data_IF_358840437401
#
_entry.id   IF_358840437401
#
_cell.length_a   1.000
_cell.length_b   1.000
_cell.length_c   1.000
_cell.angle_alpha   90.00
_cell.angle_beta   90.00
_cell.angle_gamma   90.00
#
_symmetry.space_group_name_H-M   'P 1'
#
loop_
_entity.id
_entity.type
_entity.pdbx_description
1 polymer ?
#
# COMPACT_ATOMS: atom_id res chain seq x y z
N UNK A 1 51.65 -53.97 -53.69
CA UNK A 1 50.59 -53.09 -53.70
C UNK A 1 50.30 -53.03 -52.50
N UNK A 2 51.01 -52.83 -51.89
CA UNK A 2 50.48 -52.36 -50.29
C UNK A 2 51.24 -50.97 -49.37
N UNK A 3 51.43 -49.99 -50.27
CA UNK A 3 52.70 -49.37 -50.08
C UNK A 3 52.15 -47.54 -50.38
N UNK A 4 50.89 -47.99 -51.16
CA UNK A 4 49.97 -46.50 -51.58
C UNK A 4 48.92 -46.11 -50.81
N UNK A 5 48.66 -47.03 -49.70
CA UNK A 5 47.56 -46.28 -49.00
C UNK A 5 48.12 -45.52 -47.50
N UNK A 6 49.06 -45.72 -46.91
CA UNK A 6 50.01 -45.30 -45.89
C UNK A 6 50.22 -43.45 -46.29
N UNK A 7 50.18 -42.78 -47.76
CA UNK A 7 50.60 -41.83 -48.15
C UNK A 7 49.24 -41.22 -47.82
N UNK A 8 48.27 -41.58 -48.51
CA UNK A 8 46.65 -40.80 -48.40
C UNK A 8 46.12 -40.85 -46.66
N UNK A 9 46.64 -41.25 -45.77
CA UNK A 9 46.35 -40.49 -45.02
C UNK A 9 46.99 -39.68 -44.12
N UNK A 10 48.01 -38.85 -44.59
CA UNK A 10 48.35 -38.05 -43.82
C UNK A 10 48.22 -36.71 -44.64
N UNK A 11 47.51 -36.84 -45.75
CA UNK A 11 47.08 -35.79 -46.73
C UNK A 11 46.32 -35.35 -46.31
N UNK A 12 44.81 -35.46 -45.32
CA UNK A 12 43.19 -35.14 -45.46
C UNK A 12 43.66 -34.21 -43.70
N UNK A 13 44.32 -34.57 -42.89
CA UNK A 13 43.73 -34.14 -41.78
C UNK A 13 45.26 -32.67 -41.35
N UNK A 14 45.16 -31.84 -42.84
CA UNK A 14 45.83 -30.58 -42.11
C UNK A 14 45.18 -29.60 -43.67
N UNK A 15 43.67 -29.23 -43.04
CA UNK A 15 43.15 -28.64 -44.33
C UNK A 15 41.50 -28.47 -43.35
N UNK A 16 41.19 -27.36 -42.17
CA UNK A 16 40.61 -27.23 -42.02
C UNK A 16 40.83 -26.05 -40.84
N UNK A 17 40.80 -25.03 -41.40
CA UNK A 17 40.91 -23.58 -40.89
C UNK A 17 39.33 -23.38 -41.27
N UNK A 18 38.58 -23.03 -39.68
CA UNK A 18 37.51 -22.36 -39.91
C UNK A 18 37.96 -20.42 -39.78
N UNK A 19 37.67 -20.17 -40.73
CA UNK A 19 38.00 -18.89 -41.05
C UNK A 19 36.33 -18.44 -40.76
N UNK A 20 36.13 -17.74 -39.68
CA UNK A 20 34.91 -16.79 -38.84
C UNK A 20 35.50 -16.11 -38.03
N UNK A 21 35.50 -15.16 -37.50
CA UNK A 21 34.57 -14.06 -37.88
C UNK A 21 35.80 -12.87 -37.07
N UNK A 22 36.07 -11.26 -37.84
CA UNK A 22 36.95 -10.39 -36.82
C UNK A 22 35.89 -10.35 -35.56
N UNK A 23 35.96 -10.37 -34.46
CA UNK A 23 36.52 -9.83 -33.61
C UNK A 23 35.24 -8.42 -33.31
N UNK A 24 34.16 -8.22 -33.24
CA UNK A 24 33.36 -6.99 -33.09
C UNK A 24 33.44 -6.89 -31.77
N UNK A 25 34.51 -6.07 -31.21
CA UNK A 25 34.66 -5.67 -30.06
C UNK A 25 32.88 -4.39 -29.68
N UNK A 26 31.88 -5.10 -29.47
CA UNK A 26 31.18 -4.64 -29.25
C UNK A 26 30.70 -4.21 -27.27
N UNK A 27 30.10 -3.16 -27.19
CA UNK A 27 30.06 -2.52 -25.73
C UNK A 27 29.55 -3.71 -24.90
N UNK A 28 29.85 -4.04 -23.87
CA UNK A 28 29.62 -5.00 -23.01
C UNK A 28 28.06 -4.75 -22.93
N UNK A 29 27.30 -5.40 -22.67
CA UNK A 29 25.64 -5.45 -22.53
C UNK A 29 25.59 -5.40 -20.75
N UNK A 30 25.50 -4.21 -20.41
CA UNK A 30 25.24 -4.24 -19.14
C UNK A 30 24.33 -4.98 -18.88
N UNK A 31 24.45 -6.36 -17.74
CA UNK A 31 23.51 -7.16 -17.60
C UNK A 31 22.35 -6.64 -16.74
N UNK A 32 21.35 -5.80 -16.93
CA UNK A 32 20.79 -5.30 -15.65
C UNK A 32 19.92 -6.33 -14.81
N UNK A 33 20.60 -7.42 -14.38
CA UNK A 33 20.39 -8.73 -13.62
C UNK A 33 21.01 -8.49 -12.07
N UNK A 34 21.92 -7.64 -12.11
CA UNK A 34 22.37 -7.58 -11.35
C UNK A 34 22.06 -6.88 -9.89
N UNK A 35 21.58 -6.76 -9.10
CA UNK A 35 21.42 -5.69 -8.17
C UNK A 35 22.58 -4.94 -7.61
N UNK A 36 22.65 -3.70 -7.99
CA UNK A 36 23.47 -2.31 -8.03
C UNK A 36 23.83 -2.70 -6.61
N UNK A 37 25.28 -3.13 -6.41
CA UNK A 37 25.89 -3.00 -4.51
C UNK A 37 25.26 -1.49 -4.10
N UNK A 38 24.55 -1.74 -2.80
CA UNK A 38 23.78 -0.58 -2.21
C UNK A 38 24.86 0.65 -1.97
N UNK A 39 25.19 1.58 -2.59
CA UNK A 39 25.94 2.87 -3.00
C UNK A 39 26.10 3.39 -1.38
N UNK A 40 26.96 2.96 -0.87
CA UNK A 40 27.22 3.55 0.69
C UNK A 40 26.71 4.67 1.00
N UNK A 41 25.58 5.72 1.28
CA UNK A 41 25.18 6.69 1.31
C UNK A 41 25.61 7.10 2.60
N UNK A 42 26.84 8.37 2.43
CA UNK A 42 27.75 9.19 3.66
C UNK A 42 26.58 10.11 3.89
N UNK A 43 25.53 10.33 3.38
CA UNK A 43 24.47 11.09 3.77
C UNK A 43 23.49 10.13 5.44
N UNK A 44 23.85 11.31 6.77
CA UNK A 44 22.67 10.85 8.02
C UNK A 44 21.53 10.35 7.68
N UNK A 45 21.50 8.71 7.56
CA UNK A 45 19.99 8.16 7.55
C UNK A 45 18.94 8.75 8.56
N UNK A 46 18.43 10.42 8.14
CA UNK A 46 17.20 10.74 9.32
C UNK A 46 16.28 9.70 9.15
N UNK A 47 16.37 9.29 10.46
CA UNK A 47 15.59 7.92 10.95
C UNK A 47 14.07 8.81 11.41
N UNK A 48 13.13 8.34 10.04
CA UNK A 48 12.14 8.54 10.04
C UNK A 48 10.88 8.19 11.59
N UNK A 49 11.58 7.03 11.59
CA UNK A 49 10.58 6.50 13.07
C UNK A 49 10.90 7.77 14.68
N UNK A 50 12.05 8.47 14.59
CA UNK A 50 12.86 9.04 15.51
C UNK A 50 11.64 9.79 16.02
N UNK A 51 11.58 10.58 14.05
CA UNK A 51 11.03 12.29 14.21
C UNK A 51 8.98 12.00 14.23
N UNK A 52 8.74 10.29 13.93
CA UNK A 52 7.75 10.01 14.26
C UNK A 52 7.25 10.12 15.36
N UNK A 53 7.81 9.54 16.43
CA UNK A 53 7.77 9.35 17.52
C UNK A 53 7.25 10.70 18.12
N UNK A 54 8.52 11.64 18.26
CA UNK A 54 8.44 13.31 18.35
C UNK A 54 7.33 13.84 17.84
N UNK A 55 7.12 13.89 16.67
CA UNK A 55 5.78 14.83 16.06
C UNK A 55 4.45 14.40 16.39
N UNK A 56 4.55 13.01 17.65
CA UNK A 56 2.92 12.50 17.74
C UNK A 56 2.69 12.93 19.09
N UNK A 57 4.01 13.00 19.99
CA UNK A 57 4.15 13.63 21.24
C UNK A 57 4.07 15.03 21.29
N UNK A 58 5.04 15.90 20.24
CA UNK A 58 4.33 17.08 20.12
C UNK A 58 2.87 17.30 19.85
N UNK A 59 1.99 16.90 18.67
CA UNK A 59 0.64 17.16 18.15
C UNK A 59 0.25 16.71 19.66
N UNK A 60 0.15 15.72 20.36
CA UNK A 60 -0.85 15.77 21.92
C UNK A 60 -0.49 16.62 22.92
N UNK A 61 0.84 17.19 22.67
CA UNK A 61 1.16 18.41 23.36
C UNK A 61 0.60 19.46 23.32
N UNK A 62 0.41 20.24 22.15
CA UNK A 62 -0.28 20.94 21.42
C UNK A 62 -1.40 21.00 21.24
N UNK A 63 -2.05 19.85 20.81
CA UNK A 63 -3.25 20.13 20.58
C UNK A 63 -4.34 19.92 21.97
N UNK A 64 -3.97 20.19 23.37
CA UNK A 64 -4.45 20.27 24.85
C UNK A 64 -4.53 21.41 25.10
N UNK A 65 -5.24 22.54 25.53
CA UNK A 65 -5.47 23.71 26.20
C UNK A 65 -3.90 23.47 26.81
N UNK A 66 -3.32 22.33 27.75
CA UNK A 66 -2.08 22.92 28.90
C UNK A 66 -1.09 23.30 28.64
N UNK A 67 -1.08 23.41 27.05
CA UNK A 67 0.60 24.31 26.57
C UNK A 67 0.48 25.75 26.20
N UNK A 68 -1.53 26.32 26.46
CA UNK A 68 -1.51 27.61 26.16
C UNK A 68 -1.49 28.25 28.16
N UNK A 69 -2.11 27.13 29.11
CA UNK A 69 -1.61 27.39 30.13
C UNK A 69 -0.79 26.82 30.68
N UNK A 70 0.37 26.38 30.77
CA UNK A 70 1.77 26.67 30.89
C UNK A 70 2.83 27.68 30.51
N UNK A 71 2.28 28.21 28.92
CA UNK A 71 3.16 29.24 28.50
C UNK A 71 3.03 30.47 29.21
N UNK A 72 1.12 30.76 29.95
CA UNK A 72 0.59 31.84 30.53
C UNK A 72 1.46 31.85 31.72
N UNK A 73 1.48 30.86 32.47
CA UNK A 73 1.96 30.85 34.01
C UNK A 73 3.50 31.02 33.83
N UNK A 74 4.38 30.76 32.48
CA UNK A 74 5.99 30.97 32.56
C UNK A 74 5.90 32.50 32.26
N UNK A 75 5.11 33.42 31.83
CA UNK A 75 5.00 34.54 31.45
C UNK A 75 4.57 35.42 32.71
N UNK A 76 3.77 34.90 33.47
CA UNK A 76 3.29 35.53 34.65
C UNK A 76 4.31 35.82 35.97
N UNK A 77 4.91 34.29 35.29
CA UNK A 77 6.04 34.19 36.54
C UNK A 77 7.45 35.15 36.50
N UNK A 78 7.98 35.37 35.35
CA UNK A 78 8.55 35.78 34.70
C UNK A 78 8.49 37.28 34.43
N UNK A 79 7.47 38.10 34.44
CA UNK A 79 6.46 39.51 34.91
C UNK A 79 6.79 39.57 36.67
N UNK A 80 6.58 38.82 37.16
CA UNK A 80 5.78 38.75 38.35
C UNK A 80 7.51 38.81 39.23
N UNK A 81 8.66 37.80 38.72
CA UNK A 81 10.04 37.40 39.26
C UNK A 81 10.57 38.85 38.95
N UNK A 82 10.52 39.88 37.61
CA UNK A 82 11.19 40.77 37.34
C UNK A 82 10.34 42.08 38.27
N UNK A 83 9.04 42.21 38.53
CA UNK A 83 8.68 43.61 39.05
C UNK A 83 8.99 43.57 40.54
N UNK A 84 8.99 42.05 41.23
CA UNK A 84 9.09 42.13 42.55
C UNK A 84 10.41 42.15 43.00
N UNK A 85 11.68 41.48 42.10
CA UNK A 85 12.36 41.60 42.44
C UNK A 85 13.42 42.71 42.83
N UNK A 86 14.18 43.28 44.11
CA UNK A 86 15.08 44.16 44.44
C UNK A 86 15.46 44.70 42.87
N UNK A 87 15.77 45.72 42.72
CA UNK A 87 16.52 46.60 41.70
C UNK A 87 18.15 45.88 41.39
N UNK A 88 18.98 45.40 42.38
CA UNK A 88 19.87 44.36 41.97
C UNK A 88 20.02 43.24 41.41
N UNK A 89 19.02 42.46 41.09
CA UNK A 89 18.63 41.59 40.82
C UNK A 89 17.58 41.25 39.64
N UNK A 90 16.90 42.88 39.75
CA UNK A 90 16.61 42.42 38.09
C UNK A 90 16.77 42.61 36.78
N UNK A 91 16.51 41.51 36.38
CA UNK A 91 17.28 40.79 35.08
C UNK A 91 16.57 41.36 33.87
N UNK A 92 15.33 41.66 34.21
CA UNK A 92 14.52 42.46 32.21
C UNK A 92 13.44 43.67 32.83
N UNK A 93 14.27 45.13 32.99
CA UNK A 93 13.11 45.67 33.41
C UNK A 93 11.81 46.51 32.59
N UNK A 94 11.17 47.02 32.74
CA UNK A 94 9.90 47.36 31.79
C UNK A 94 10.79 47.91 30.69
N UNK A 95 10.53 47.99 29.32
CA UNK A 95 9.56 47.17 28.89
C UNK A 95 9.82 45.61 28.23
N UNK A 96 10.40 44.87 29.57
CA UNK A 96 10.87 43.54 29.28
C UNK A 96 11.63 42.88 27.44
N UNK A 97 12.80 43.55 27.70
CA UNK A 97 13.20 43.24 26.13
C UNK A 97 13.92 41.75 26.24
N UNK A 98 13.99 41.30 27.65
CA UNK A 98 14.59 39.85 27.32
C UNK A 98 13.31 39.07 26.99
N UNK A 99 12.33 39.29 27.25
CA UNK A 99 10.75 38.54 27.59
C UNK A 99 10.68 38.50 25.69
N UNK A 100 10.70 39.77 25.43
CA UNK A 100 10.40 39.87 24.02
C UNK A 100 11.04 39.40 22.89
N UNK A 101 12.29 39.40 23.11
CA UNK A 101 13.53 38.92 22.45
C UNK A 101 13.39 37.30 22.22
N UNK A 102 13.23 36.61 23.27
CA UNK A 102 12.38 35.09 23.70
C UNK A 102 11.44 34.89 22.90
N UNK A 103 10.27 35.58 22.95
CA UNK A 103 9.24 35.19 22.27
C UNK A 103 9.26 35.19 20.84
N UNK A 104 9.94 36.41 19.85
CA UNK A 104 10.08 36.50 18.41
C UNK A 104 11.41 35.20 17.92
N UNK A 105 11.82 35.24 19.13
CA UNK A 105 12.83 34.19 18.68
C UNK A 105 11.79 32.42 18.79
N UNK A 106 11.18 32.26 19.56
CA UNK A 106 10.45 31.02 19.73
C UNK A 106 9.33 30.95 18.26
N UNK A 107 8.78 32.53 18.46
CA UNK A 107 8.02 32.03 17.02
C UNK A 107 8.65 31.97 15.59
N UNK A 108 10.17 32.76 15.47
CA UNK A 108 10.73 33.10 14.60
C UNK A 108 11.33 30.72 14.15
N UNK A 109 11.47 30.27 15.35
CA UNK A 109 11.62 28.84 15.33
C UNK A 109 10.73 28.02 14.87
N UNK A 110 9.89 28.46 15.34
CA UNK A 110 7.97 27.52 15.52
C UNK A 110 8.07 27.29 13.95
N UNK A 111 8.05 28.44 13.17
CA UNK A 111 7.68 28.04 12.02
C UNK A 111 8.67 26.98 10.86
N UNK A 112 9.68 26.63 10.73
CA UNK A 112 10.62 25.50 10.04
C UNK A 112 10.17 24.41 10.45
N UNK A 113 9.70 24.19 12.48
CA UNK A 113 10.22 22.79 12.52
C UNK A 113 8.19 22.74 12.24
N UNK A 114 6.96 23.52 12.02
CA UNK A 114 5.78 23.43 11.82
C UNK A 114 5.82 22.94 10.29
N UNK A 115 6.87 23.64 9.17
CA UNK A 115 6.92 23.44 8.27
C UNK A 115 7.53 21.76 8.06
N UNK A 116 8.83 21.65 8.91
CA UNK A 116 9.05 20.07 8.81
C UNK A 116 8.03 19.15 8.96
N UNK A 117 7.43 19.81 10.09
CA UNK A 117 5.98 18.35 10.75
C UNK A 117 4.85 18.42 9.44
N UNK A 118 4.81 19.44 9.03
CA UNK A 118 3.89 19.09 7.67
C UNK A 118 4.38 18.44 6.48
N UNK A 119 5.33 18.87 5.62
CA UNK A 119 5.73 17.78 5.00
C UNK A 119 5.30 16.40 5.17
N UNK A 120 5.61 15.91 6.57
CA UNK A 120 5.65 14.51 6.79
C UNK A 120 4.50 13.92 6.76
N UNK A 121 3.45 15.20 7.11
CA UNK A 121 1.74 14.70 7.65
C UNK A 121 1.49 14.46 6.15
N UNK A 122 1.88 15.74 4.46
CA UNK A 122 1.26 15.32 3.97
C UNK A 122 2.43 14.25 2.92
N UNK A 123 2.99 14.08 3.19
CA UNK A 123 3.78 12.40 2.39
C UNK A 123 2.89 11.01 2.97
N UNK A 124 2.40 11.50 4.14
CA UNK A 124 1.89 10.45 4.70
C UNK A 124 0.18 10.36 4.19
N UNK A 125 -0.69 11.39 4.36
CA UNK A 125 -1.59 11.74 3.71
C UNK A 125 -1.75 11.21 2.02
N UNK A 126 -0.78 11.72 1.66
CA UNK A 126 -1.03 10.89 0.03
C UNK A 126 -0.36 9.94 -0.43
N UNK A 127 0.15 8.82 0.63
CA UNK A 127 -0.04 7.46 0.89
C UNK A 127 -1.32 6.76 1.30
N UNK A 128 -1.39 7.26 2.23
CA UNK A 128 -3.40 6.95 2.57
C UNK A 128 -3.90 7.11 1.47
N UNK A 129 -4.38 8.36 0.55
CA UNK A 129 -5.13 8.52 -0.43
C UNK A 129 -4.87 7.95 -1.20
N UNK A 130 -3.45 7.27 -1.90
CA UNK A 130 -3.25 6.04 -3.28
C UNK A 130 -3.61 5.08 -2.52
N UNK A 131 -3.27 4.50 -1.39
CA UNK A 131 -4.26 3.38 -0.78
C UNK A 131 -5.87 3.50 -0.98
N UNK A 132 -6.39 4.18 -0.50
CA UNK A 132 -8.27 4.27 -0.87
C UNK A 132 -9.09 4.42 -1.85
N UNK A 133 -7.67 5.22 -2.86
CA UNK A 133 -8.00 5.05 -4.01
C UNK A 133 -8.04 3.48 -4.51
N UNK A 134 -7.15 2.65 -4.62
CA UNK A 134 -6.88 1.23 -4.67
C UNK A 134 -7.96 0.85 -4.25
N UNK A 135 -8.24 0.67 -2.91
CA UNK A 135 -9.23 -0.03 -2.12
C UNK A 135 -10.75 0.14 -2.77
N UNK A 136 -11.36 1.69 -3.08
CA UNK A 136 -12.13 2.02 -3.96
C UNK A 136 -12.89 1.64 -5.12
N UNK A 137 -11.32 1.13 -5.95
CA UNK A 137 -11.06 0.42 -6.89
C UNK A 137 -11.89 -1.08 -7.00
N UNK A 138 -11.31 -1.55 -6.08
CA UNK A 138 -11.68 -2.96 -5.41
C UNK A 138 -13.22 -3.20 -4.92
N UNK A 139 -13.16 -2.36 -4.14
CA UNK A 139 -14.49 -2.43 -4.09
C UNK A 139 -16.04 -2.04 -4.90
N UNK A 140 -15.28 -1.00 -6.01
CA UNK A 140 -16.31 -0.98 -7.30
C UNK A 140 -16.32 -2.45 -8.13
N UNK A 141 -15.46 -3.00 -8.45
CA UNK A 141 -15.02 -4.35 -8.54
C UNK A 141 -15.91 -5.28 -8.28
N UNK A 142 -16.07 -5.36 -6.96
CA UNK A 142 -16.64 -6.56 -6.06
C UNK A 142 -17.71 -6.26 -5.93
N UNK A 143 -18.13 -4.79 -5.76
CA UNK A 143 -20.18 -4.34 -6.35
C UNK A 143 -20.44 -5.12 -7.41
N UNK A 144 -19.32 -4.68 -8.83
CA UNK A 144 -19.95 -4.93 -9.88
C UNK A 144 -20.28 -6.46 -9.93
N UNK A 145 -18.95 -7.39 -9.02
CA UNK A 145 -19.12 -8.90 -9.30
C UNK A 145 -19.99 -9.35 -8.49
N UNK A 146 -20.44 -9.15 -7.32
CA UNK A 146 -21.81 -9.51 -6.85
C UNK A 146 -23.12 -9.10 -7.41
N UNK A 147 -23.12 -8.30 -7.88
CA UNK A 147 -24.38 -7.97 -8.62
C UNK A 147 -24.78 -8.31 -9.98
N UNK A 148 -23.52 -8.91 -10.54
CA UNK A 148 -23.46 -10.23 -12.42
C UNK A 148 -23.72 -11.63 -11.65
N UNK A 149 -23.44 -11.38 -10.18
CA UNK A 149 -23.55 -12.78 -9.62
C UNK A 149 -25.03 -13.07 -9.37
N UNK A 150 -25.13 -11.69 -8.24
CA UNK A 150 -26.81 -11.67 -8.30
C UNK A 150 -27.70 -11.87 -9.16
N UNK A 151 -27.54 -11.05 -10.26
CA UNK A 151 -28.52 -11.19 -12.05
C UNK A 151 -27.97 -12.74 -12.29
N UNK A 152 -27.01 -13.11 -12.29
CA UNK A 152 -26.78 -14.56 -12.77
C UNK A 152 -27.78 -15.61 -11.84
N UNK A 153 -28.07 -15.91 -10.37
CA UNK A 153 -28.64 -16.54 -9.36
C UNK A 153 -29.81 -15.98 -9.49
N UNK A 154 -30.65 -15.13 -9.76
CA UNK A 154 -32.07 -14.54 -10.26
C UNK A 154 -32.40 -15.07 -11.37
N UNK A 155 -31.97 -15.06 -12.39
CA UNK A 155 -31.90 -15.88 -14.00
C UNK A 155 -31.65 -17.44 -13.23
N UNK A 156 -31.11 -18.03 -12.53
CA UNK A 156 -31.22 -19.25 -12.69
C UNK A 156 -31.98 -19.88 -11.73
N UNK A 157 -32.24 -18.82 -10.80
CA UNK A 157 -33.58 -19.14 -9.89
C UNK A 157 -34.88 -18.74 -10.53
N UNK A 158 -34.90 -18.23 -11.67
CA UNK A 158 -35.96 -17.53 -12.30
C UNK A 158 -36.37 -18.99 -13.49
N UNK A 159 -35.44 -19.54 -13.90
CA UNK A 159 -35.55 -20.83 -14.84
C UNK A 159 -35.77 -22.26 -13.77
N UNK A 160 -35.36 -22.46 -12.86
CA UNK A 160 -35.54 -23.33 -11.77
C UNK A 160 -37.04 -23.36 -11.07
N UNK A 161 -37.21 -22.24 -10.40
CA UNK A 161 -38.73 -21.81 -9.87
C UNK A 161 -39.68 -21.08 -10.50
N UNK A 162 -40.02 -21.74 -11.88
CA UNK A 162 -41.17 -21.17 -12.53
C UNK A 162 -42.07 -21.98 -11.74
N UNK A 163 -43.26 -21.43 -11.18
CA UNK A 163 -44.27 -20.92 -10.89
C UNK A 163 -45.23 -22.74 -11.48
N UNK A 164 -44.68 -23.11 -12.12
CA UNK A 164 -45.49 -24.59 -12.60
C UNK A 164 -44.63 -25.82 -12.27
N UNK A 165 -43.62 -25.55 -11.72
CA UNK A 165 -42.83 -26.26 -10.89
C UNK A 165 -42.72 -26.40 -9.47
N UNK A 166 -43.20 -25.56 -9.01
CA UNK A 166 -43.51 -25.12 -7.50
C UNK A 166 -44.93 -25.82 -7.24
N UNK A 167 -46.09 -25.69 -8.40
CA UNK A 167 -47.46 -25.84 -8.32
C UNK A 167 -47.24 -27.51 -8.58
N UNK A 168 -46.64 -27.90 -9.58
CA UNK A 168 -46.27 -29.46 -9.73
C UNK A 168 -45.97 -30.26 -8.48
N UNK A 169 -45.23 -29.35 -7.90
CA UNK A 169 -44.49 -30.22 -6.84
C UNK A 169 -45.13 -29.90 -5.13
N UNK A 170 -46.35 -28.78 -5.39
CA UNK A 170 -47.55 -28.61 -4.36
C UNK A 170 -48.64 -30.07 -4.58
N UNK A 171 -49.07 -29.48 -6.12
CA UNK A 171 -49.95 -30.58 -6.41
C UNK A 171 -49.38 -32.16 -5.82
N UNK A 172 -48.27 -32.71 -6.05
CA UNK A 172 -47.90 -33.99 -5.69
C UNK A 172 -47.83 -34.32 -4.31
N UNK A 173 -47.18 -33.14 -3.53
CA UNK A 173 -47.39 -33.28 -1.64
C UNK A 173 -48.88 -33.28 -1.19
N UNK A 174 -49.68 -32.69 -1.93
CA UNK A 174 -51.13 -32.87 -1.39
C UNK A 174 -51.77 -33.55 -2.10
N UNK A 175 -51.52 -34.64 -3.46
CA UNK A 175 -51.88 -35.58 -3.46
C UNK A 175 -51.43 -36.81 -2.99
N UNK A 176 -50.32 -37.15 -2.41
CA UNK A 176 -49.99 -37.88 -1.28
C UNK A 176 -50.14 -37.66 0.00
N UNK A 177 -50.29 -36.53 1.13
CA UNK A 177 -51.27 -36.14 1.93
C UNK A 177 -52.83 -36.79 2.13
N UNK A 178 -52.96 -36.79 -0.13
CA UNK A 178 -54.91 -37.27 0.40
C UNK A 178 -54.53 -38.73 0.13
N UNK A 179 -53.57 -39.20 0.12
CA UNK A 179 -53.71 -40.90 0.42
C UNK A 179 -53.78 -41.55 -1.19
N UNK A 180 -53.70 -41.10 -2.29
CA UNK A 180 -54.30 -41.77 -3.53
C UNK A 180 -52.70 -42.01 -3.60
N UNK A 181 -52.40 -43.72 -4.28
CA UNK A 181 -51.10 -44.23 -4.68
C UNK A 181 -51.67 -44.18 -6.18
N UNK A 182 -50.03 -43.90 -6.96
CA UNK A 182 -49.78 -43.36 -8.27
C UNK A 182 -50.38 -45.06 -9.02
N UNK A 183 -50.94 -44.31 -10.15
CA UNK A 183 -51.49 -45.59 -10.88
C UNK A 183 -50.25 -45.76 -12.09
N UNK A 184 -49.95 -46.75 -11.85
CA UNK A 184 -49.32 -47.59 -12.40
C UNK A 184 -49.48 -47.52 -13.54
N UNK A 185 -48.61 -47.36 -14.54
CA UNK A 185 -48.94 -47.04 -16.36
C UNK A 185 -48.43 -48.37 -16.90
N UNK A 186 -49.90 -48.71 -16.93
CA UNK A 186 -49.87 -50.09 -17.59
C UNK A 186 -48.13 -50.22 -18.72
N UNK A 187 -47.54 -51.14 -18.31
CA UNK A 187 -46.76 -51.67 -19.10
C UNK A 187 -47.61 -52.49 -20.51
N UNK A 188 -47.51 -52.61 -21.32
CA UNK A 188 -48.39 -52.69 -22.60
C UNK A 188 -47.45 -53.60 -23.73
N UNK A 189 -46.79 -54.61 -22.48
CA UNK A 189 -46.87 -56.27 -22.83
C UNK A 189 -47.93 -56.83 -23.90
N UNK A 190 -47.90 -56.34 -24.95
CA UNK A 190 -48.03 -57.25 -26.20
C UNK A 190 -47.66 -57.15 -27.67
N UNK A 191 -46.33 -57.95 -27.84
CA UNK A 191 -46.88 -58.38 -29.29
C UNK A 191 -46.75 -58.39 -30.12
N UNK A 192 -46.13 -58.13 -31.29
CA UNK A 192 -45.15 -59.43 -32.27
C UNK A 192 -44.35 -58.46 -33.31
#
# INVERSE_FOLDING_TARGET
>A
MAADRERRDLREHREREPRGEPARTGPARVRLDQPLAPRRRLWPEYDPDAFGRLSERIARFLGTGRFIVWMTITVVVWIGWNVFAPEAVRFDEYPFIFLTLALSLQASYAAPLILLAQNRQDDRDRVNLEQDRKQNERSIADTEYLSREVAALRTGLGEVATRDWIRSELEDLVRTLEGTPPRAHGDGSRNR
#
